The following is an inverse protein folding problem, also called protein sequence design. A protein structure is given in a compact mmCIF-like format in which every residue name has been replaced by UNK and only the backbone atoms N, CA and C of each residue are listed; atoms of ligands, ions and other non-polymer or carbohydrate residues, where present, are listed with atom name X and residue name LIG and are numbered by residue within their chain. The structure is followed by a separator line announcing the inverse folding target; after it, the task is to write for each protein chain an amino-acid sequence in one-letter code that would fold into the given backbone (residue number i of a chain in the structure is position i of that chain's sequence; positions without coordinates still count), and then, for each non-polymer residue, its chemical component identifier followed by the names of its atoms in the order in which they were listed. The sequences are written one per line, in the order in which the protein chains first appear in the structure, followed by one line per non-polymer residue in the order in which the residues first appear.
data_IF_201046944224
#
_entry.id   IF_201046944224
#
_cell.length_a   1.000
_cell.length_b   1.000
_cell.length_c   1.000
_cell.angle_alpha   90.00
_cell.angle_beta   90.00
_cell.angle_gamma   90.00
#
_symmetry.space_group_name_H-M   'P 1'
#
loop_
_entity.id
_entity.type
_entity.pdbx_description
1 polymer ?
#
# COMPACT_ATOMS: atom_id res chain seq x y z
N UNK A 1 -1.35 44.84 22.79
CA UNK A 1 -0.99 44.50 21.37
C UNK A 1 -0.23 43.51 21.02
N UNK A 2 1.49 43.38 20.94
CA UNK A 2 2.30 43.12 20.98
C UNK A 2 3.10 41.58 21.58
N UNK A 3 2.79 41.56 23.17
CA UNK A 3 2.31 40.34 23.46
C UNK A 3 1.45 39.07 23.24
N UNK A 4 0.55 39.93 22.06
CA UNK A 4 -0.73 38.60 21.64
C UNK A 4 -0.29 38.41 20.64
N UNK A 5 0.68 39.12 19.64
CA UNK A 5 0.87 39.03 18.44
C UNK A 5 2.38 38.24 18.63
N UNK A 6 3.26 38.18 19.03
CA UNK A 6 4.10 37.21 19.63
C UNK A 6 3.60 36.36 20.19
N UNK A 7 2.66 36.28 20.96
CA UNK A 7 1.94 34.46 21.29
C UNK A 7 1.28 33.79 20.24
N UNK A 8 0.60 34.60 19.75
CA UNK A 8 0.22 34.30 17.94
C UNK A 8 1.17 33.31 17.00
N UNK A 9 2.14 34.66 17.17
CA UNK A 9 3.48 33.75 16.08
C UNK A 9 4.20 32.32 16.60
N UNK A 10 4.03 32.50 18.24
CA UNK A 10 4.86 31.04 18.58
C UNK A 10 3.66 30.10 18.34
N UNK A 11 2.67 30.07 18.45
CA UNK A 11 1.90 29.39 18.09
C UNK A 11 1.47 28.68 16.64
N UNK A 12 1.81 29.71 15.91
CA UNK A 12 1.88 29.28 14.28
C UNK A 12 2.96 29.07 14.27
N UNK A 13 4.21 29.20 14.76
CA UNK A 13 5.47 28.42 14.16
C UNK A 13 5.47 27.36 15.07
N UNK A 14 4.74 27.00 16.32
CA UNK A 14 4.70 25.30 16.74
C UNK A 14 4.24 24.65 15.98
N UNK A 15 2.58 24.97 15.62
CA UNK A 15 1.94 24.46 15.19
C UNK A 15 2.51 24.37 13.14
N UNK A 16 3.26 25.06 12.48
CA UNK A 16 4.27 24.71 11.08
C UNK A 16 5.08 23.70 11.72
N UNK A 17 6.16 23.85 12.39
CA UNK A 17 6.94 22.47 12.99
C UNK A 17 6.39 21.50 13.07
N UNK A 18 5.42 21.58 13.81
CA UNK A 18 4.61 19.86 13.77
C UNK A 18 3.69 19.45 12.95
N UNK A 19 3.24 20.26 11.78
CA UNK A 19 3.30 19.85 10.64
C UNK A 19 3.79 19.63 9.94
N UNK A 20 5.09 19.82 9.77
CA UNK A 20 6.42 20.02 8.73
C UNK A 20 7.44 18.94 9.16
N UNK A 21 7.01 18.02 10.48
CA UNK A 21 8.03 17.19 10.83
C UNK A 21 7.74 15.89 9.95
N UNK A 22 9.14 15.28 9.30
CA UNK A 22 9.31 14.77 8.64
C UNK A 22 8.91 13.53 8.92
N UNK A 23 7.60 13.16 7.09
CA UNK A 23 7.08 12.16 7.20
C UNK A 23 8.27 10.91 6.45
N UNK A 24 8.08 9.62 7.48
CA UNK A 24 9.18 8.75 7.48
C UNK A 24 10.05 8.28 8.79
N UNK A 25 9.86 9.51 9.55
CA UNK A 25 11.19 9.60 10.39
C UNK A 25 10.37 8.61 11.88
N UNK A 26 9.09 8.65 11.91
CA UNK A 26 8.77 7.57 12.83
C UNK A 26 8.93 5.88 12.74
N UNK A 27 9.83 5.18 12.22
CA UNK A 27 10.35 4.01 12.67
C UNK A 27 10.57 3.60 13.64
N UNK A 28 10.00 4.26 14.91
CA UNK A 28 10.95 4.02 16.44
C UNK A 28 9.43 3.35 16.68
N UNK A 29 8.43 2.82 16.36
CA UNK A 29 7.25 2.45 17.12
C UNK A 29 7.14 1.01 16.58
N UNK A 30 7.54 0.48 15.64
CA UNK A 30 7.48 -1.01 15.02
C UNK A 30 8.77 -0.89 14.39
N UNK A 31 9.32 -2.70 15.07
CA UNK A 31 10.70 -3.25 14.68
C UNK A 31 10.54 -3.88 13.16
N UNK A 32 11.91 -3.82 12.18
CA UNK A 32 11.61 -4.17 11.17
C UNK A 32 10.78 -5.63 10.60
N UNK A 33 10.94 -6.53 11.59
CA UNK A 33 10.21 -7.60 11.85
C UNK A 33 8.50 -7.43 11.96
N UNK A 34 8.03 -6.70 12.68
CA UNK A 34 7.06 -6.71 12.77
C UNK A 34 6.10 -6.05 11.86
N UNK A 35 6.98 -4.36 11.08
CA UNK A 35 6.88 -4.09 9.87
C UNK A 35 6.56 -5.64 8.68
N UNK A 36 7.24 -6.45 8.73
CA UNK A 36 7.22 -7.47 7.38
C UNK A 36 6.14 -8.51 8.02
N UNK A 37 5.68 -8.54 9.47
CA UNK A 37 4.34 -9.17 9.27
C UNK A 37 2.96 -8.56 9.57
N UNK A 38 3.10 -6.88 9.08
CA UNK A 38 2.36 -6.35 8.77
C UNK A 38 2.06 -6.15 7.64
N UNK A 39 2.72 -6.47 6.87
CA UNK A 39 3.05 -6.72 5.23
C UNK A 39 2.45 -8.14 5.30
N UNK A 40 2.43 -9.02 5.54
CA UNK A 40 1.99 -10.37 5.48
C UNK A 40 0.67 -10.18 5.69
N UNK A 41 0.20 -9.45 6.43
CA UNK A 41 -1.46 -9.38 7.17
C UNK A 41 -2.11 -8.67 6.41
N UNK A 42 -1.62 -7.61 5.02
CA UNK A 42 -2.26 -6.86 4.01
C UNK A 42 -2.14 -7.85 2.69
N UNK A 43 -0.82 -8.92 2.35
CA UNK A 43 -1.06 -9.75 1.79
C UNK A 43 -1.92 -10.88 1.60
N UNK A 44 -1.92 -11.06 2.64
CA UNK A 44 -3.74 -12.31 3.27
C UNK A 44 -4.83 -11.86 2.84
N UNK A 45 -5.00 -10.34 2.46
CA UNK A 45 -6.39 -10.05 2.23
C UNK A 45 -6.08 -9.75 0.83
N UNK A 46 -4.83 -9.81 -0.19
CA UNK A 46 -6.06 -9.88 -1.60
C UNK A 46 -5.27 -11.42 -2.24
N UNK A 47 -5.25 -12.36 -1.62
CA UNK A 47 -5.15 -13.49 -1.86
C UNK A 47 -6.30 -14.33 -2.00
N UNK A 48 -6.90 -14.71 -3.32
CA UNK A 48 -7.50 -15.49 -4.03
C UNK A 48 -7.67 -17.12 -3.97
N UNK A 49 -8.38 -17.12 -3.61
CA UNK A 49 -8.43 -19.05 -3.82
C UNK A 49 -8.94 -19.22 -5.26
N UNK A 50 -8.87 -18.22 -6.23
CA UNK A 50 -8.97 -19.04 -7.51
C UNK A 50 -7.66 -19.25 -7.99
N UNK A 51 -6.24 -18.95 -7.66
CA UNK A 51 -5.51 -19.31 -8.63
C UNK A 51 -4.52 -20.29 -7.60
N UNK A 52 -5.21 -20.70 -6.78
CA UNK A 52 -4.02 -22.00 -6.23
C UNK A 52 -3.37 -22.90 -7.24
N UNK A 53 -4.04 -23.34 -8.27
CA UNK A 53 -3.52 -24.09 -9.25
C UNK A 53 -2.04 -23.37 -9.91
N UNK A 54 -1.82 -22.36 -9.93
CA UNK A 54 -1.11 -21.65 -10.62
C UNK A 54 0.13 -21.08 -9.58
N UNK A 55 1.54 -20.94 -10.10
CA UNK A 55 2.65 -20.64 -9.18
C UNK A 55 2.19 -18.98 -8.87
N UNK A 56 1.72 -19.06 -7.96
CA UNK A 56 1.63 -17.54 -7.20
C UNK A 56 2.37 -16.56 -5.53
N UNK A 57 2.31 -15.50 -5.64
CA UNK A 57 2.82 -15.04 -4.29
C UNK A 57 1.69 -13.84 -4.22
N UNK A 58 1.09 -13.30 -3.13
CA UNK A 58 0.84 -12.25 -2.40
C UNK A 58 1.98 -11.39 -1.85
N UNK A 59 1.92 -10.33 -1.85
CA UNK A 59 3.29 -9.57 -1.45
C UNK A 59 2.46 -8.14 -1.01
N UNK A 60 3.07 -7.24 -0.33
CA UNK A 60 2.76 -6.24 -0.02
C UNK A 60 4.05 -5.38 0.79
N UNK A 61 3.93 -4.10 0.81
CA UNK A 61 4.67 -3.31 1.07
C UNK A 61 4.16 -1.87 1.83
N UNK A 62 4.80 -1.28 2.87
CA UNK A 62 4.02 -0.29 3.72
C UNK A 62 5.36 1.01 3.42
N UNK A 63 4.24 2.40 3.49
CA UNK A 63 5.21 3.24 4.09
C UNK A 63 4.45 4.00 5.43
N UNK A 64 4.81 3.82 6.26
CA UNK A 64 4.04 3.71 8.21
C UNK A 64 4.28 5.71 8.03
N UNK A 65 3.20 6.45 8.32
CA UNK A 65 3.48 8.03 8.56
C UNK A 65 3.48 8.37 10.28
N UNK A 66 3.17 6.73 10.67
CA UNK A 66 3.36 6.83 12.47
C UNK A 66 2.51 6.14 13.37
N UNK A 67 2.34 5.79 14.47
CA UNK A 67 2.02 5.26 15.39
C UNK A 67 0.95 5.98 16.23
N UNK A 68 0.18 5.09 16.73
CA UNK A 68 -0.74 6.00 18.27
C UNK A 68 -0.94 5.19 19.15
N UNK A 69 -0.78 5.06 20.52
CA UNK A 69 -0.78 3.95 21.52
C UNK A 69 0.70 3.30 21.94
N UNK A 70 0.31 2.32 22.99
CA UNK A 70 1.73 1.68 24.08
C UNK A 70 1.31 0.39 24.51
N UNK A 71 2.34 -0.47 23.97
CA UNK A 71 2.10 -1.59 24.99
C UNK A 71 1.08 -2.89 23.91
N UNK A 72 0.43 -3.61 24.34
CA UNK A 72 0.18 -4.69 23.55
C UNK A 72 -0.82 -4.14 22.49
N UNK A 73 -1.84 -3.32 22.65
CA UNK A 73 -2.21 -2.05 21.08
C UNK A 73 -1.63 -1.09 20.50
N UNK A 74 -1.53 -0.81 19.86
CA UNK A 74 -0.90 0.23 18.83
C UNK A 74 -2.01 0.67 17.11
N UNK A 75 -1.74 1.56 17.22
CA UNK A 75 -3.07 2.51 16.05
C UNK A 75 -1.69 2.99 15.27
N UNK A 76 -1.80 2.27 13.91
CA UNK A 76 -0.71 2.14 12.83
C UNK A 76 -1.40 3.17 11.49
N UNK A 77 -0.62 4.24 11.20
CA UNK A 77 -0.76 5.34 10.22
C UNK A 77 0.08 5.25 8.98
N UNK A 78 -0.27 4.59 7.74
CA UNK A 78 0.34 4.48 6.51
C UNK A 78 -0.39 4.48 5.18
N UNK A 79 0.24 4.61 4.48
CA UNK A 79 0.02 4.01 3.14
C UNK A 79 0.70 2.68 2.87
N UNK A 80 -0.28 1.51 1.97
CA UNK A 80 0.22 0.30 1.68
C UNK A 80 -0.11 0.15 0.10
N UNK A 81 0.56 -1.19 -0.40
CA UNK A 81 0.23 -1.67 -1.72
C UNK A 81 0.41 -2.89 -1.46
N UNK A 82 -0.72 -3.71 -1.84
CA UNK A 82 -0.76 -5.55 -1.83
C UNK A 82 -1.26 -5.96 -2.87
N UNK A 83 -0.55 -6.91 -3.51
CA UNK A 83 -0.86 -7.27 -5.12
C UNK A 83 -0.53 -8.94 -4.77
N UNK A 84 -1.25 -9.62 -5.58
CA UNK A 84 -1.46 -11.24 -5.51
C UNK A 84 -0.45 -11.47 -7.38
N UNK A 85 0.17 -12.10 -7.66
CA UNK A 85 1.21 -11.90 -8.39
C UNK A 85 1.29 -13.77 -8.91
N UNK A 86 1.13 -13.64 -10.41
CA UNK A 86 0.92 -14.86 -11.20
C UNK A 86 2.43 -15.24 -11.60
N UNK A 87 2.89 -16.34 -11.54
CA UNK A 87 4.09 -16.53 -12.62
C UNK A 87 3.45 -17.19 -13.89
N UNK A 88 3.57 -16.63 -15.00
CA UNK A 88 3.55 -17.26 -16.38
C UNK A 88 4.93 -17.00 -17.09
N UNK A 89 5.32 -18.19 -17.25
CA UNK A 89 6.95 -18.63 -18.06
C UNK A 89 8.06 -17.74 -17.24
N UNK A 90 8.38 -16.87 -18.11
CA UNK A 90 9.65 -16.47 -17.10
C UNK A 90 9.59 -14.55 -17.02
N UNK A 91 7.78 -14.35 -16.68
CA UNK A 91 7.35 -13.53 -16.34
C UNK A 91 6.67 -13.72 -14.87
N UNK A 92 6.37 -12.26 -14.10
CA UNK A 92 5.11 -12.17 -12.78
C UNK A 92 3.94 -11.15 -13.43
N UNK A 93 2.66 -11.46 -13.07
CA UNK A 93 2.08 -10.31 -13.19
C UNK A 93 1.46 -10.05 -12.21
N UNK A 94 0.69 -8.45 -12.00
CA UNK A 94 0.62 -8.16 -10.77
C UNK A 94 -1.24 -8.60 -11.50
N UNK A 95 -2.17 -9.14 -11.04
CA UNK A 95 -3.78 -9.42 -10.93
C UNK A 95 -4.64 -9.41 -10.39
N UNK A 96 -4.26 -9.24 -8.98
CA UNK A 96 -5.38 -8.40 -7.91
C UNK A 96 -4.53 -7.16 -6.93
N UNK A 97 -4.86 -6.36 -6.64
CA UNK A 97 -4.10 -5.79 -6.13
C UNK A 97 -4.88 -4.46 -5.35
N UNK A 98 -4.56 -3.30 -4.11
CA UNK A 98 -4.64 -2.35 -3.96
C UNK A 98 -3.44 -1.57 -3.55
N UNK A 99 -3.85 0.18 -3.45
CA UNK A 99 -3.25 0.84 -3.11
C UNK A 99 -3.69 2.06 -2.58
N UNK A 100 -3.67 2.02 -0.84
CA UNK A 100 -4.36 2.82 -0.38
C UNK A 100 -3.78 3.28 1.32
N UNK A 101 -4.38 4.77 1.52
CA UNK A 101 -4.04 5.08 2.83
C UNK A 101 -5.29 3.92 3.77
N UNK A 102 -3.96 3.36 4.71
CA UNK A 102 -4.51 2.86 6.03
C UNK A 102 -4.66 3.62 7.30
N UNK A 103 -5.35 3.04 8.08
CA UNK A 103 -5.22 3.46 10.11
C UNK A 103 -6.06 1.69 10.27
N UNK A 104 -5.00 1.42 10.74
CA UNK A 104 -5.70 0.28 11.52
C UNK A 104 -4.77 -0.03 13.07
N UNK A 105 -5.68 -0.58 14.06
CA UNK A 105 -5.29 -1.22 15.54
C UNK A 105 -4.72 -2.32 15.54
N UNK A 106 -3.80 -2.70 15.49
CA UNK A 106 -2.93 -3.97 15.91
C UNK A 106 -2.52 -4.22 17.10
N UNK A 107 -2.22 -6.04 17.08
CA UNK A 107 -2.15 -6.22 18.33
C UNK A 107 -0.18 -6.71 18.25
N UNK A 108 -0.08 -6.69 19.28
CA UNK A 108 1.91 -7.01 19.29
C UNK A 108 1.98 -8.30 20.16
N UNK A 109 2.29 -9.30 19.95
CA UNK A 109 2.96 -10.49 20.34
C UNK A 109 4.60 -10.54 20.25
N UNK A 110 5.47 -9.87 20.91
CA UNK A 110 6.91 -9.77 20.35
C UNK A 110 7.15 -9.08 19.17
N UNK A 111 7.59 -10.02 18.12
CA UNK A 111 7.71 -9.52 16.53
C UNK A 111 6.09 -9.65 15.34
N UNK A 112 5.10 -10.61 16.28
CA UNK A 112 4.25 -10.85 15.78
C UNK A 112 3.20 -9.66 15.67
N UNK A 113 2.47 -9.37 14.47
CA UNK A 113 1.30 -8.33 14.06
C UNK A 113 -0.27 -8.90 13.81
N UNK A 114 -0.98 -8.61 14.77
CA UNK A 114 -1.93 -8.83 14.05
C UNK A 114 -3.04 -7.85 14.19
N UNK A 115 -3.48 -7.62 12.64
CA UNK A 115 -5.32 -6.54 12.56
C UNK A 115 -5.88 -6.97 13.69
N UNK A 116 -6.36 -6.30 14.52
CA UNK A 116 -7.52 -6.52 15.44
C UNK A 116 -8.19 -5.88 15.08
N UNK A 117 -8.45 -4.11 14.13
CA UNK A 117 -9.40 -3.64 13.78
C UNK A 117 -9.12 -2.92 12.49
N UNK A 118 -9.58 -2.70 11.77
CA UNK A 118 -9.28 -1.59 9.79
C UNK A 118 -10.07 -0.69 9.71
N UNK A 119 -9.85 0.90 10.01
CA UNK A 119 -11.03 2.03 10.28
C UNK A 119 -11.37 2.02 8.58
N UNK A 120 -12.03 2.98 8.79
CA UNK A 120 -12.79 3.34 6.86
C UNK A 120 -13.84 1.79 6.52
N UNK A 121 -14.56 2.68 5.29
CA UNK A 121 -14.80 0.98 5.10
C UNK A 121 -14.35 0.08 3.90
N UNK A 122 -12.81 -0.07 3.62
CA UNK A 122 -11.95 -0.60 3.71
C UNK A 122 -12.05 -0.76 1.81
N UNK A 123 -13.00 0.32 1.08
CA UNK A 123 -13.19 0.88 -0.30
C UNK A 123 -12.69 1.77 -0.44
N UNK A 124 -12.46 2.78 0.14
CA UNK A 124 -12.35 4.43 0.08
C UNK A 124 -11.37 5.27 0.86
N UNK A 125 -10.05 5.84 0.45
CA UNK A 125 -8.93 6.51 0.93
C UNK A 125 -9.96 7.30 1.88
N UNK A 126 -10.47 8.25 1.27
CA UNK A 126 -11.20 9.47 1.81
C UNK A 126 -12.21 8.90 3.23
N UNK A 127 -13.17 7.64 3.25
CA UNK A 127 -13.70 7.09 4.77
C UNK A 127 -12.56 7.11 5.48
N UNK A 128 -11.47 6.33 5.48
CA UNK A 128 -9.56 6.44 6.42
C UNK A 128 -9.61 7.63 6.92
N UNK A 129 -9.83 8.38 5.95
CA UNK A 129 -9.14 9.97 6.23
C UNK A 129 -10.06 10.64 7.25
N UNK A 130 -11.34 10.36 6.73
CA UNK A 130 -11.85 11.15 8.26
C UNK A 130 -12.09 10.29 9.33
N UNK A 131 -11.79 9.39 9.62
CA UNK A 131 -11.41 8.56 10.80
C UNK A 131 -10.37 9.17 11.32
N UNK A 132 -9.05 9.71 10.82
CA UNK A 132 -7.44 9.54 10.67
C UNK A 132 -7.43 10.80 12.10
N UNK A 133 -6.88 10.76 12.85
CA UNK A 133 -6.32 11.95 13.64
C UNK A 133 -5.71 13.18 12.77
N UNK A 134 -6.16 14.29 12.83
CA UNK A 134 -5.24 15.15 12.24
C UNK A 134 -3.92 15.49 11.33
N UNK A 135 -3.31 15.12 12.26
CA UNK A 135 -1.40 15.27 12.23
C UNK A 135 -1.57 13.87 10.87
N UNK A 136 -1.80 12.78 11.23
CA UNK A 136 -1.77 11.96 10.34
C UNK A 136 -2.87 11.99 9.06
N UNK A 137 -3.95 12.54 9.05
CA UNK A 137 -4.65 12.75 7.69
C UNK A 137 -3.79 14.16 6.69
N UNK A 138 -3.40 14.94 7.11
CA UNK A 138 -2.48 16.14 7.00
C UNK A 138 -1.44 15.18 6.14
N UNK A 139 -0.58 14.53 6.82
CA UNK A 139 0.40 13.61 6.33
C UNK A 139 0.17 12.95 5.14
N UNK A 140 -1.02 12.17 5.12
CA UNK A 140 -1.44 10.98 4.62
C UNK A 140 -1.90 12.41 3.33
N UNK A 141 -1.88 13.67 3.14
CA UNK A 141 -2.79 14.53 1.92
C UNK A 141 -1.56 14.93 1.38
N UNK A 142 -0.22 15.21 1.82
CA UNK A 142 0.97 15.63 1.49
C UNK A 142 1.87 14.28 0.90
N UNK A 143 1.26 13.40 1.43
CA UNK A 143 1.87 11.92 1.21
C UNK A 143 1.85 11.96 -0.95
N UNK A 144 3.22 12.17 -1.26
CA UNK A 144 3.35 11.30 -2.72
C UNK A 144 4.00 10.26 -2.76
N UNK A 145 2.63 9.32 -3.24
CA UNK A 145 2.81 7.99 -3.33
C UNK A 145 3.47 7.72 -4.45
N UNK A 146 3.82 8.10 -5.51
CA UNK A 146 3.80 8.17 -6.71
C UNK A 146 5.22 9.04 -6.91
N UNK A 147 6.27 8.49 -8.02
CA UNK A 147 7.64 9.13 -8.36
C UNK A 147 7.28 10.03 -9.78
N UNK A 148 8.28 10.35 -10.26
CA UNK A 148 8.35 11.34 -11.37
C UNK A 148 7.82 10.69 -12.76
N UNK A 149 7.92 9.48 -12.96
CA UNK A 149 6.95 8.40 -13.79
C UNK A 149 5.75 7.91 -13.42
N UNK A 150 5.13 8.68 -12.53
CA UNK A 150 3.94 8.02 -11.90
C UNK A 150 3.57 6.65 -11.67
N UNK A 151 4.81 6.22 -10.77
CA UNK A 151 4.87 4.92 -10.70
C UNK A 151 4.69 5.31 -9.16
N UNK A 152 3.90 3.96 -8.50
CA UNK A 152 3.86 4.08 -6.71
C UNK A 152 4.81 3.56 -6.13
N UNK A 153 5.96 4.53 -5.46
CA UNK A 153 6.55 3.71 -4.56
C UNK A 153 6.79 2.58 -4.01
N UNK A 154 6.07 2.32 -3.09
CA UNK A 154 5.53 1.33 -2.48
C UNK A 154 5.02 0.29 -3.34
N UNK A 155 4.20 0.20 -4.38
CA UNK A 155 3.50 -0.60 -4.99
C UNK A 155 5.75 -1.40 -5.77
N UNK A 156 5.79 -0.66 -5.87
CA UNK A 156 7.64 -1.04 -6.99
C UNK A 156 8.22 -1.92 -5.41
N UNK A 157 8.38 -1.84 -4.56
CA UNK A 157 8.78 -2.47 -3.11
C UNK A 157 7.64 -3.74 -3.11
N UNK A 158 6.72 -4.30 -3.30
CA UNK A 158 6.15 -4.92 -3.29
C UNK A 158 6.30 -5.94 -4.51
N UNK A 159 6.56 -5.19 -6.26
CA UNK A 159 7.04 -6.47 -7.06
C UNK A 159 7.70 -6.65 -6.82
N UNK A 160 9.13 -5.95 -6.35
CA UNK A 160 10.41 -6.52 -6.01
C UNK A 160 10.37 -7.77 -4.74
N UNK A 161 9.48 -7.43 -4.05
CA UNK A 161 9.21 -8.79 -3.20
C UNK A 161 8.56 -10.19 -3.41
N UNK A 162 7.83 -9.45 -4.57
CA UNK A 162 6.93 -11.03 -5.77
C UNK A 162 8.16 -11.37 -6.69
N UNK A 163 9.03 -10.59 -6.94
CA UNK A 163 10.20 -11.11 -7.86
C UNK A 163 10.85 -11.75 -7.44
N UNK A 164 11.15 -11.59 -6.23
CA UNK A 164 12.37 -12.62 -4.95
C UNK A 164 11.36 -13.93 -5.08
N UNK A 165 10.44 -13.72 -5.01
CA UNK A 165 9.55 -14.91 -4.46
C UNK A 165 9.11 -15.58 -5.25
N UNK A 166 9.23 -15.29 -7.06
CA UNK A 166 9.20 -16.06 -7.96
C UNK A 166 10.15 -16.30 -8.77
N UNK A 167 11.29 -15.89 -8.30
CA UNK A 167 11.96 -16.11 -9.28
C UNK A 167 12.46 -15.44 -10.67
N UNK A 168 11.27 -14.25 -11.07
CA UNK A 168 11.04 -13.77 -12.73
C UNK A 168 10.69 -12.29 -12.25
N UNK A 169 11.08 -11.26 -13.18
CA UNK A 169 10.78 -10.00 -13.40
C UNK A 169 8.95 -9.58 -12.79
N UNK A 170 9.02 -9.01 -12.32
CA UNK A 170 6.93 -8.06 -12.35
C UNK A 170 7.18 -7.72 -13.51
N UNK A 171 6.20 -7.89 -14.74
CA UNK A 171 6.19 -7.04 -15.73
C UNK A 171 5.19 -5.45 -15.36
N UNK A 172 5.27 -4.75 -15.15
CA UNK A 172 4.61 -3.42 -14.88
C UNK A 172 4.34 -2.38 -15.46
N UNK A 173 3.01 -2.53 -16.02
CA UNK A 173 2.15 -1.78 -16.58
C UNK A 173 1.27 -2.84 -17.59
N UNK A 174 0.29 -3.43 -17.64
CA UNK A 174 -0.86 -3.94 -17.67
C UNK A 174 -0.76 -3.94 -19.54
N UNK A 175 0.56 -3.69 -20.36
CA UNK A 175 0.12 -3.47 -21.85
C UNK A 175 0.54 -4.70 -22.38
N UNK A 176 0.29 -5.82 -23.18
CA UNK A 176 1.15 -6.36 -23.75
C UNK A 176 0.82 -6.12 -25.19
N UNK A 177 2.34 -5.83 -26.20
CA UNK A 177 1.84 -5.75 -27.56
C UNK A 177 2.28 -6.47 -28.41
N UNK A 178 0.93 -7.33 -28.65
CA UNK A 178 0.72 -8.02 -30.04
C UNK A 178 0.37 -7.83 -31.36
N UNK A 179 1.27 -8.43 -32.12
CA UNK A 179 0.86 -8.09 -33.65
C UNK A 179 0.77 -5.94 -34.10
N UNK A 180 1.32 -5.39 -33.06
CA UNK A 180 1.53 -4.22 -32.98
C UNK A 180 0.02 -3.44 -32.37
N UNK A 181 -0.55 -3.94 -31.49
CA UNK A 181 -1.69 -3.86 -31.09
C UNK A 181 -1.42 -4.27 -29.26
N UNK A 182 -1.86 -2.97 -28.52
CA UNK A 182 -1.96 -2.91 -26.95
C UNK A 182 -2.95 -3.40 -26.81
N UNK A 183 -2.88 -4.63 -25.41
CA UNK A 183 -3.92 -5.15 -24.69
C UNK A 183 -3.78 -4.66 -23.26
N UNK A 184 -4.40 -4.58 -22.39
CA UNK A 184 -4.46 -4.69 -21.05
C UNK A 184 -4.68 -5.85 -20.59
N UNK A 185 -4.23 -6.61 -20.07
CA UNK A 185 -3.84 -7.80 -19.11
C UNK A 185 -4.87 -7.37 -18.03
N UNK A 186 -5.82 -8.19 -17.98
CA UNK A 186 -6.90 -8.24 -17.11
C UNK A 186 -6.54 -9.64 -16.27
N UNK A 187 -6.50 -10.77 -16.60
CA UNK A 187 -6.94 -11.56 -15.57
C UNK A 187 -5.70 -12.98 -16.10
N UNK A 188 -5.45 -14.32 -15.67
CA UNK A 188 -5.10 -15.25 -16.12
C UNK A 188 -5.52 -16.42 -15.71
N UNK A 189 -6.54 -17.01 -16.86
CA UNK A 189 -7.50 -18.02 -16.62
C UNK A 189 -6.65 -19.64 -15.82
N UNK A 190 -7.52 -20.19 -15.63
CA UNK A 190 -7.22 -21.05 -15.04
C UNK A 190 -6.33 -22.77 -15.65
N UNK A 191 -6.47 -22.02 -16.59
CA UNK A 191 -5.07 -23.01 -17.67
C UNK A 191 -3.93 -22.09 -17.62
N UNK A 192 -3.65 -21.05 -17.38
CA UNK A 192 -2.33 -20.10 -17.15
C UNK A 192 -2.23 -19.67 -18.68
N UNK A 193 -3.44 -19.20 -19.31
CA UNK A 193 -3.05 -18.38 -20.38
C UNK A 193 -3.94 -17.00 -20.05
N UNK A 194 -3.16 -15.74 -20.38
CA UNK A 194 -3.33 -14.72 -20.44
C UNK A 194 -4.51 -14.23 -20.75
N UNK A 195 -5.51 -13.58 -19.83
CA UNK A 195 -6.64 -13.24 -20.78
C UNK A 195 -6.45 -11.77 -21.03
N UNK A 196 -6.21 -10.95 -22.27
CA UNK A 196 -6.00 -10.03 -22.65
C UNK A 196 -7.18 -8.83 -23.35
N UNK A 197 -7.33 -8.03 -23.04
CA UNK A 197 -8.49 -7.07 -23.71
C UNK A 197 -7.82 -5.53 -24.46
N UNK A 198 -8.05 -5.59 -25.79
CA UNK A 198 -7.71 -4.48 -26.54
C UNK A 198 -8.42 -3.31 -25.90
N UNK A 199 -6.66 -2.36 -25.64
CA UNK A 199 -6.66 -0.67 -25.27
C UNK A 199 -8.13 0.04 -25.95
N UNK A 200 -9.03 0.48 -24.89
CA UNK A 200 -9.83 1.11 -25.61
C UNK A 200 -11.30 0.85 -26.20
N UNK A 201 -11.33 -0.48 -26.03
CA UNK A 201 -12.56 -1.48 -26.04
C UNK A 201 -13.20 -1.78 -25.08
N UNK A 202 -13.54 -1.40 -24.10
CA UNK A 202 -14.38 -2.18 -22.97
C UNK A 202 -15.46 -2.39 -23.50
N UNK A 203 -15.74 -3.31 -23.63
CA UNK A 203 -17.11 -4.62 -24.20
C UNK A 203 -17.69 -4.73 -22.77
N UNK A 204 -18.97 -4.31 -22.36
CA UNK A 204 -19.55 -3.88 -21.46
C UNK A 204 -20.28 -5.35 -21.15
N UNK A 205 -19.91 -6.32 -20.27
CA UNK A 205 -20.79 -7.61 -20.19
C UNK A 205 -21.97 -7.49 -19.14
#
# INVERSE_FOLDING_TARGET
MKKYLFLALCVIIGLSIYIISPIGTHKDYLTSAQVDHLCDCFAEQVSSKQFSDIENTCQAAVDIFGTKGKGEYTTVFGYVSAGEYLKHKDKAYDVSGFNEVFMVKIALDGNEVKIVKQYGDGVSTKSTLKEMPLKYRLMAKRYNAFDENGYCKVAKEADKKAEEALGVPVETGCSLSISGKEYEIFNIDTDGNIICFEKGKRKDF
#
